data_IF_831751505156
#
_entry.id   IF_831751505156
#
_cell.length_a   1.000
_cell.length_b   1.000
_cell.length_c   1.000
_cell.angle_alpha   90.00
_cell.angle_beta   90.00
_cell.angle_gamma   90.00
#
_symmetry.space_group_name_H-M   'P 1'
#
loop_
_entity.id
_entity.type
_entity.pdbx_description
1 polymer ?
#
# COMPACT_ATOMS: atom_id res chain seq x y z
N UNK A 1 25.89 -22.40 42.43
CA UNK A 1 25.20 -22.07 41.18
C UNK A 1 25.55 -23.31 40.90
N UNK A 2 24.97 -24.23 40.05
CA UNK A 2 25.41 -25.65 39.21
C UNK A 2 25.06 -25.48 38.17
N UNK A 3 25.86 -25.13 37.12
CA UNK A 3 25.75 -25.37 35.69
C UNK A 3 25.36 -26.84 34.88
N UNK A 4 24.69 -27.40 34.91
CA UNK A 4 23.88 -27.86 34.06
C UNK A 4 24.45 -27.96 33.03
N UNK A 5 25.38 -28.93 32.52
CA UNK A 5 26.13 -29.72 31.01
C UNK A 5 24.82 -30.49 30.74
N UNK A 6 23.35 -29.78 30.14
CA UNK A 6 23.02 -31.02 29.40
C UNK A 6 22.95 -31.31 28.03
N UNK A 7 24.28 -32.00 28.02
CA UNK A 7 24.40 -33.27 26.73
C UNK A 7 22.67 -33.75 26.51
N UNK A 8 22.81 -33.85 25.33
CA UNK A 8 21.40 -34.37 24.83
C UNK A 8 21.48 -35.59 25.32
N UNK A 9 20.94 -36.03 26.17
CA UNK A 9 20.98 -37.47 26.83
C UNK A 9 20.22 -38.45 25.35
N UNK A 10 20.70 -39.20 24.97
CA UNK A 10 19.68 -40.80 24.16
C UNK A 10 18.61 -40.92 25.42
N UNK A 11 17.33 -41.26 24.63
CA UNK A 11 16.19 -41.39 26.06
C UNK A 11 16.44 -43.10 26.47
N UNK A 12 17.00 -43.85 25.73
CA UNK A 12 17.52 -45.89 25.76
C UNK A 12 18.35 -45.99 26.35
N UNK A 13 19.65 -44.66 26.07
CA UNK A 13 20.88 -45.00 26.62
C UNK A 13 21.41 -44.84 28.02
N UNK A 14 22.32 -45.81 29.25
CA UNK A 14 22.42 -45.44 30.31
C UNK A 14 23.71 -44.84 30.02
N UNK A 15 23.48 -43.26 31.57
CA UNK A 15 24.67 -42.12 30.78
C UNK A 15 25.79 -42.66 30.24
N UNK A 16 26.61 -42.04 29.52
CA UNK A 16 27.94 -42.58 29.32
C UNK A 16 29.10 -42.08 29.90
N UNK A 17 29.63 -42.76 30.05
CA UNK A 17 31.09 -42.43 30.68
C UNK A 17 31.82 -40.83 29.91
N UNK A 18 32.11 -39.98 31.07
CA UNK A 18 32.72 -38.56 30.52
C UNK A 18 34.11 -38.98 30.03
N UNK A 19 34.05 -38.98 28.71
CA UNK A 19 35.45 -39.82 27.92
C UNK A 19 36.17 -38.93 26.57
N UNK A 20 35.51 -37.67 26.47
CA UNK A 20 36.02 -37.09 25.52
C UNK A 20 36.60 -35.96 26.13
N UNK A 21 37.64 -34.85 25.69
CA UNK A 21 38.10 -33.50 25.89
C UNK A 21 37.33 -32.70 24.94
N UNK A 22 36.76 -31.96 25.42
CA UNK A 22 35.38 -30.91 24.61
C UNK A 22 36.52 -30.42 23.68
N UNK A 23 36.23 -30.69 21.95
CA UNK A 23 37.05 -30.84 21.18
C UNK A 23 36.42 -28.72 20.61
N UNK A 24 37.28 -28.30 20.06
CA UNK A 24 37.26 -27.40 19.70
C UNK A 24 36.38 -26.96 18.31
N UNK A 25 36.03 -28.01 17.34
CA UNK A 25 35.09 -27.61 16.75
C UNK A 25 33.72 -28.25 16.86
N UNK A 26 33.11 -28.34 18.21
CA UNK A 26 32.30 -28.53 18.82
C UNK A 26 31.78 -26.27 19.83
N UNK A 27 32.94 -25.79 19.71
CA UNK A 27 32.62 -24.62 20.36
C UNK A 27 31.81 -23.77 20.03
N UNK A 28 31.12 -23.72 21.19
CA UNK A 28 29.36 -23.13 21.35
C UNK A 28 30.38 -21.04 21.31
N UNK A 29 29.90 -20.42 21.56
CA UNK A 29 29.62 -18.99 21.69
C UNK A 29 28.96 -18.09 22.46
N UNK A 30 28.97 -17.20 23.35
CA UNK A 30 28.30 -16.88 23.99
C UNK A 30 27.17 -15.52 22.76
N UNK A 31 26.18 -15.26 23.47
CA UNK A 31 25.41 -14.79 22.08
C UNK A 31 25.64 -12.91 22.09
N UNK A 32 25.13 -12.52 20.86
CA UNK A 32 25.28 -10.89 21.04
C UNK A 32 24.57 -10.18 21.80
N UNK A 33 23.29 -10.34 22.01
CA UNK A 33 22.56 -9.79 22.76
C UNK A 33 22.60 -8.26 22.56
N UNK A 34 22.50 -7.61 21.03
CA UNK A 34 22.30 -6.73 20.35
C UNK A 34 21.45 -5.52 21.28
N UNK A 35 21.78 -4.42 21.23
CA UNK A 35 20.90 -3.37 21.72
C UNK A 35 21.00 -1.87 20.79
N UNK A 36 19.96 -1.39 20.96
CA UNK A 36 19.60 0.09 20.41
C UNK A 36 20.99 1.00 20.99
N UNK A 37 21.94 1.35 20.37
CA UNK A 37 22.54 2.28 20.78
C UNK A 37 23.30 3.33 19.65
N UNK A 38 23.33 4.56 19.83
CA UNK A 38 24.28 5.31 19.22
C UNK A 38 25.40 5.20 18.85
N UNK A 39 26.06 4.62 20.37
CA UNK A 39 27.52 4.35 20.23
C UNK A 39 27.72 2.70 19.95
N UNK A 40 27.75 2.79 18.42
CA UNK A 40 28.11 1.94 17.20
C UNK A 40 29.22 1.14 18.06
N UNK A 41 29.14 -0.56 18.54
CA UNK A 41 30.36 -1.31 19.14
C UNK A 41 30.07 -2.29 18.20
N UNK A 42 31.19 -2.71 17.73
CA UNK A 42 30.80 -4.22 16.38
C UNK A 42 32.22 -5.07 16.91
N UNK A 43 32.41 -6.26 17.77
CA UNK A 43 33.50 -6.79 17.88
C UNK A 43 34.06 -8.01 16.27
N UNK A 44 35.36 -7.85 16.63
CA UNK A 44 35.69 -9.04 14.94
C UNK A 44 35.76 -10.29 15.61
N UNK A 45 35.63 -11.32 15.68
CA UNK A 45 35.52 -13.13 15.88
C UNK A 45 35.87 -13.66 15.02
N UNK A 46 37.15 -14.43 15.34
CA UNK A 46 38.10 -15.14 14.57
C UNK A 46 37.09 -16.46 14.77
N UNK A 47 36.86 -17.05 13.47
CA UNK A 47 36.15 -18.81 13.11
C UNK A 47 37.51 -19.62 12.54
N UNK A 48 36.61 -20.98 12.74
CA UNK A 48 37.76 -21.77 11.76
C UNK A 48 37.88 -21.33 10.38
N UNK A 49 38.91 -22.11 9.84
CA UNK A 49 39.70 -21.62 8.80
C UNK A 49 39.94 -20.08 8.29
N UNK A 50 40.53 -19.27 9.18
CA UNK A 50 40.88 -17.95 9.21
C UNK A 50 39.47 -17.03 8.68
N UNK A 51 38.24 -17.57 8.93
CA UNK A 51 36.91 -16.91 8.33
C UNK A 51 37.02 -15.59 9.54
N UNK A 52 35.94 -14.71 9.11
CA UNK A 52 35.62 -13.27 10.75
C UNK A 52 34.50 -13.32 10.65
N UNK A 53 33.84 -13.20 11.72
CA UNK A 53 32.41 -13.26 11.89
C UNK A 53 32.77 -11.47 12.70
N UNK A 54 31.89 -10.56 12.05
CA UNK A 54 31.08 -9.45 12.92
C UNK A 54 30.45 -9.33 13.82
N UNK A 55 30.44 -9.75 15.35
CA UNK A 55 29.07 -9.40 16.54
C UNK A 55 29.00 -8.04 16.52
N UNK A 56 27.99 -7.50 16.38
CA UNK A 56 27.84 -6.47 16.63
C UNK A 56 27.18 -6.85 18.28
N UNK A 57 27.41 -5.54 18.75
CA UNK A 57 27.18 -5.48 20.31
C UNK A 57 25.49 -4.25 20.32
N UNK A 58 26.54 -3.05 19.54
CA UNK A 58 25.44 -1.76 19.63
C UNK A 58 25.10 -1.24 18.27
N UNK A 59 24.10 -0.90 17.99
CA UNK A 59 23.40 -0.39 16.84
C UNK A 59 22.30 0.82 16.46
N UNK A 60 22.72 1.18 15.86
CA UNK A 60 21.74 2.39 15.42
C UNK A 60 20.84 2.52 14.12
N UNK A 61 22.04 2.19 12.73
CA UNK A 61 21.40 2.61 11.91
C UNK A 61 21.12 1.05 11.08
N UNK A 62 20.24 1.13 10.44
CA UNK A 62 20.54 0.08 9.24
C UNK A 62 19.77 -0.03 7.67
N UNK A 63 20.27 -0.85 6.76
CA UNK A 63 19.93 -1.10 6.06
C UNK A 63 18.47 -1.50 5.42
N UNK A 64 17.03 -0.89 4.96
CA UNK A 64 15.77 -1.37 4.56
C UNK A 64 15.49 -0.96 3.48
N UNK A 65 14.74 -2.22 2.95
CA UNK A 65 13.88 -2.72 1.92
C UNK A 65 12.64 -1.59 1.87
N UNK A 66 11.82 -1.36 1.15
CA UNK A 66 10.78 -1.32 0.69
C UNK A 66 10.20 -1.66 -0.42
N UNK A 67 9.71 -2.76 -0.59
CA UNK A 67 9.46 -3.88 -1.41
C UNK A 67 8.88 -3.46 -2.43
N UNK A 68 7.53 -2.88 -2.21
CA UNK A 68 6.67 -2.21 -3.37
C UNK A 68 7.59 -1.56 -4.69
N UNK A 69 8.77 -0.46 -3.87
CA UNK A 69 9.15 0.54 -4.90
C UNK A 69 10.93 -0.22 -4.91
N UNK A 70 10.67 -1.55 -4.93
CA UNK A 70 12.35 -1.88 -5.07
C UNK A 70 13.27 -1.14 -4.64
N UNK A 71 13.13 -0.52 -3.81
CA UNK A 71 14.06 0.79 -3.26
C UNK A 71 14.89 -0.08 -1.57
N UNK A 72 16.46 0.74 -1.89
CA UNK A 72 16.96 0.24 -0.11
C UNK A 72 17.33 1.60 0.49
N UNK A 73 17.16 1.81 1.01
CA UNK A 73 18.09 3.35 2.00
C UNK A 73 18.31 2.88 3.10
N UNK A 74 19.63 3.84 3.61
CA UNK A 74 19.86 3.51 5.33
C UNK A 74 19.09 4.24 6.41
N UNK A 75 18.73 4.15 6.91
CA UNK A 75 17.91 4.70 8.00
C UNK A 75 17.94 4.22 9.06
N UNK A 76 17.67 5.54 10.45
CA UNK A 76 18.11 4.90 11.64
C UNK A 76 16.77 4.16 12.20
N UNK A 77 17.44 3.57 13.48
CA UNK A 77 16.07 2.50 13.77
C UNK A 77 15.53 3.58 15.43
N UNK A 78 14.79 4.04 15.28
CA UNK A 78 13.96 4.18 16.42
C UNK A 78 13.62 3.41 18.16
N UNK A 79 12.83 2.95 17.34
CA UNK A 79 12.26 1.44 18.95
C UNK A 79 12.52 -0.07 18.15
N UNK A 80 12.30 -0.80 18.94
CA UNK A 80 11.44 -2.12 18.94
C UNK A 80 10.18 -2.52 19.46
N UNK A 81 9.83 -2.34 18.43
CA UNK A 81 8.01 -1.99 19.16
C UNK A 81 7.84 -3.30 19.53
N UNK A 82 8.20 -4.75 18.32
CA UNK A 82 8.12 -6.02 19.04
C UNK A 82 9.21 -6.84 19.16
N UNK A 83 8.79 -8.10 19.85
CA UNK A 83 10.21 -9.15 19.83
C UNK A 83 9.34 -10.66 20.58
N UNK A 84 9.66 -11.43 20.28
CA UNK A 84 8.91 -12.60 20.73
C UNK A 84 9.47 -12.72 22.60
N UNK A 85 10.19 -12.73 22.67
CA UNK A 85 11.22 -12.74 23.84
C UNK A 85 10.54 -11.43 24.86
N UNK A 86 10.18 -10.59 24.31
CA UNK A 86 9.73 -9.07 24.94
C UNK A 86 11.05 -8.46 25.55
N UNK A 87 12.13 -8.39 25.49
CA UNK A 87 13.46 -7.35 25.32
C UNK A 87 13.27 -6.79 23.99
N UNK A 88 14.10 -5.43 24.34
CA UNK A 88 14.43 -4.39 23.35
C UNK A 88 15.97 -5.22 23.13
N UNK A 89 15.98 -5.71 22.37
CA UNK A 89 17.36 -6.95 21.24
C UNK A 89 16.93 -6.74 19.98
N UNK A 90 18.28 -6.73 19.06
CA UNK A 90 17.44 -6.69 17.74
C UNK A 90 18.18 -7.79 17.07
N UNK A 91 17.24 -9.07 16.93
CA UNK A 91 17.17 -10.06 16.12
C UNK A 91 16.43 -10.08 15.01
N UNK A 92 16.52 -11.34 14.30
CA UNK A 92 16.43 -11.07 12.99
C UNK A 92 14.73 -11.01 12.75
N UNK A 93 14.28 -11.11 13.39
CA UNK A 93 12.61 -11.35 13.74
C UNK A 93 12.04 -10.14 14.31
N UNK A 94 12.83 -9.23 14.93
CA UNK A 94 12.30 -8.25 15.46
C UNK A 94 11.54 -7.27 14.71
N UNK A 95 10.22 -6.53 15.35
CA UNK A 95 9.95 -5.50 14.69
C UNK A 95 10.58 -4.18 15.51
N UNK A 96 10.18 -3.22 14.21
CA UNK A 96 10.86 -2.38 14.67
C UNK A 96 10.65 -0.93 13.86
N UNK A 97 10.47 0.09 14.37
CA UNK A 97 9.94 1.55 13.95
C UNK A 97 11.20 2.01 13.69
N UNK A 98 11.16 2.77 12.22
CA UNK A 98 12.55 2.99 11.31
C UNK A 98 12.21 4.56 10.73
N UNK A 99 12.81 5.40 10.53
CA UNK A 99 12.79 6.59 10.25
C UNK A 99 12.36 7.07 9.09
N UNK A 100 11.00 7.32 8.67
CA UNK A 100 10.98 7.51 7.41
C UNK A 100 11.48 8.63 6.43
N UNK A 101 12.35 9.16 7.18
CA UNK A 101 12.57 10.67 6.03
C UNK A 101 13.29 10.42 4.73
N UNK A 102 14.17 8.82 4.52
CA UNK A 102 14.85 8.70 3.36
C UNK A 102 14.14 8.51 2.36
N UNK A 103 12.67 7.38 3.32
CA UNK A 103 11.88 7.07 1.88
C UNK A 103 11.17 8.59 1.54
N UNK A 104 10.26 8.91 2.19
CA UNK A 104 9.61 10.19 2.10
C UNK A 104 10.28 11.04 1.18
N UNK A 105 11.45 11.60 1.29
CA UNK A 105 12.69 12.79 0.28
C UNK A 105 12.96 11.43 -1.08
N UNK A 106 12.92 10.07 -1.56
CA UNK A 106 12.87 9.36 -2.23
C UNK A 106 11.72 9.65 -3.50
N UNK A 107 10.63 9.61 -2.44
CA UNK A 107 9.45 9.49 -3.30
C UNK A 107 8.55 10.58 -3.65
N UNK A 108 9.19 11.79 -2.85
CA UNK A 108 8.92 13.27 -3.08
C UNK A 108 9.45 13.59 -5.19
N UNK A 109 10.67 13.30 -4.89
CA UNK A 109 11.60 13.27 -5.69
C UNK A 109 11.37 12.24 -7.09
N UNK A 110 10.41 11.04 -6.70
CA UNK A 110 10.11 10.21 -7.77
C UNK A 110 8.95 10.42 -8.62
N UNK A 111 7.59 10.71 -7.32
CA UNK A 111 6.15 11.10 -7.76
C UNK A 111 5.89 12.36 -8.10
N UNK A 112 6.48 13.15 -7.21
CA UNK A 112 6.65 14.75 -6.77
C UNK A 112 5.70 14.86 -5.67
N UNK A 113 5.31 13.85 -5.17
CA UNK A 113 3.98 13.58 -4.26
C UNK A 113 4.57 13.95 -2.47
N UNK A 114 4.08 14.55 -1.78
CA UNK A 114 4.66 14.74 -0.60
C UNK A 114 3.87 14.25 0.59
N UNK A 115 4.30 12.48 0.87
CA UNK A 115 3.69 11.83 1.56
C UNK A 115 4.14 12.56 2.84
N UNK A 116 2.73 12.76 3.59
CA UNK A 116 2.80 13.04 4.91
C UNK A 116 2.57 14.43 5.01
N UNK A 117 2.37 15.29 4.64
CA UNK A 117 1.22 16.43 4.65
C UNK A 117 -0.25 15.90 4.53
N UNK A 118 -0.42 15.82 6.18
CA UNK A 118 -1.80 15.73 6.90
C UNK A 118 -2.38 16.94 6.53
N UNK A 119 -3.05 17.35 5.59
CA UNK A 119 -3.61 18.64 5.34
C UNK A 119 -4.04 18.65 7.08
N UNK A 120 -4.48 19.89 7.65
CA UNK A 120 -5.16 20.26 8.39
C UNK A 120 -6.41 20.74 7.35
N UNK A 121 -7.07 20.38 7.70
CA UNK A 121 -8.35 20.44 7.20
C UNK A 121 -9.06 21.37 8.95
N UNK A 122 -8.62 22.38 8.72
CA UNK A 122 -9.08 23.47 10.17
C UNK A 122 -11.47 22.88 9.49
N UNK A 123 -11.72 22.14 10.51
CA UNK A 123 -12.90 21.91 10.35
C UNK A 123 -13.92 23.59 10.78
N UNK A 124 -13.28 24.31 9.63
CA UNK A 124 -14.10 25.67 10.17
C UNK A 124 -15.50 25.51 8.97
N UNK A 125 -16.41 25.28 9.50
CA UNK A 125 -17.84 25.62 9.55
C UNK A 125 -18.60 25.93 7.99
N UNK A 126 -19.46 24.41 7.89
CA UNK A 126 -20.49 24.53 6.93
C UNK A 126 -20.85 23.88 6.31
N UNK A 127 -21.96 22.90 6.22
CA UNK A 127 -22.94 22.63 5.22
C UNK A 127 -22.92 21.82 4.17
N UNK A 128 -23.55 20.65 3.51
CA UNK A 128 -25.03 20.03 4.18
C UNK A 128 -24.48 18.55 3.50
N UNK A 129 -25.95 17.91 4.77
CA UNK A 129 -25.51 16.33 4.74
C UNK A 129 -26.24 15.56 4.23
N UNK A 130 -26.14 14.96 3.39
CA UNK A 130 -26.94 13.42 2.69
C UNK A 130 -26.69 12.25 2.18
N UNK A 131 -25.49 11.85 1.96
CA UNK A 131 -25.54 10.79 1.18
C UNK A 131 -24.42 9.72 1.98
N UNK A 132 -24.20 8.79 2.62
CA UNK A 132 -23.51 7.57 3.28
C UNK A 132 -23.78 6.85 4.65
N UNK A 133 -25.20 6.52 4.26
CA UNK A 133 -26.15 6.44 5.98
C UNK A 133 -26.02 6.95 7.32
N UNK A 134 -25.13 6.23 7.78
CA UNK A 134 -24.36 6.24 8.85
C UNK A 134 -22.91 7.40 9.08
N UNK A 135 -22.17 7.00 7.85
CA UNK A 135 -21.73 7.80 7.09
C UNK A 135 -22.40 9.41 6.71
N UNK A 136 -23.44 9.37 6.29
CA UNK A 136 -25.00 10.51 6.20
C UNK A 136 -24.86 10.79 7.09
N UNK A 137 -25.26 11.33 8.36
CA UNK A 137 -25.73 11.08 8.75
C UNK A 137 -24.78 12.03 10.07
N UNK A 138 -23.81 11.17 10.45
CA UNK A 138 -22.77 11.25 11.43
C UNK A 138 -21.59 11.89 10.32
N UNK A 139 -21.12 12.00 9.22
CA UNK A 139 -19.89 11.89 8.44
C UNK A 139 -20.31 12.75 6.92
N UNK A 140 -20.87 13.19 6.92
CA UNK A 140 -21.90 13.96 5.77
C UNK A 140 -20.90 13.77 4.25
N UNK A 141 -20.44 12.31 4.10
CA UNK A 141 -20.03 12.00 3.12
C UNK A 141 -21.77 12.14 1.61
N UNK A 142 -21.19 12.32 0.88
CA UNK A 142 -21.93 12.29 -0.43
C UNK A 142 -21.75 11.58 -1.60
N UNK A 143 -22.01 10.31 -1.99
CA UNK A 143 -21.42 9.65 -2.66
C UNK A 143 -22.83 9.53 -4.51
N UNK A 144 -22.27 10.02 -5.08
CA UNK A 144 -22.21 10.49 -6.56
C UNK A 144 -22.07 9.32 -7.25
N UNK A 145 -23.07 8.56 -8.25
CA UNK A 145 -23.35 7.58 -9.32
C UNK A 145 -21.85 7.42 -10.01
N UNK A 146 -20.75 6.46 -10.03
CA UNK A 146 -19.38 6.69 -10.60
C UNK A 146 -19.23 5.72 -12.43
N UNK A 147 -18.43 6.50 -13.10
CA UNK A 147 -18.61 5.79 -14.00
C UNK A 147 -17.22 5.38 -14.33
N UNK A 148 -16.49 4.30 -14.24
CA UNK A 148 -14.95 3.82 -13.82
C UNK A 148 -14.74 3.31 -15.67
N UNK A 149 -13.42 4.11 -15.91
CA UNK A 149 -13.13 3.49 -17.51
C UNK A 149 -12.22 3.19 -17.47
N UNK A 150 -11.98 1.78 -17.55
CA UNK A 150 -10.55 0.70 -17.68
C UNK A 150 -9.98 0.26 -18.68
N UNK A 151 -9.17 0.81 -18.85
CA UNK A 151 -8.52 0.60 -20.53
C UNK A 151 -7.12 -0.75 -19.95
N UNK A 152 -7.12 -2.12 -20.86
CA UNK A 152 -6.13 -3.18 -20.26
C UNK A 152 -6.12 -3.38 -19.13
N UNK A 153 -6.60 -3.05 -17.92
CA UNK A 153 -6.96 -3.17 -16.83
C UNK A 153 -6.24 -2.52 -15.50
N UNK A 154 -5.58 -1.29 -16.26
CA UNK A 154 -5.80 0.26 -15.51
C UNK A 154 -7.19 1.01 -15.59
N UNK A 155 -7.35 1.87 -14.19
CA UNK A 155 -8.58 3.09 -14.40
C UNK A 155 -8.08 3.96 -14.88
N UNK A 156 -8.28 4.74 -16.36
CA UNK A 156 -8.19 5.87 -17.07
C UNK A 156 -8.37 6.90 -16.20
N UNK A 157 -9.98 6.93 -16.20
CA UNK A 157 -10.66 7.98 -15.44
C UNK A 157 -11.84 7.55 -14.96
N UNK A 158 -12.26 8.57 -14.14
CA UNK A 158 -13.72 8.33 -12.99
C UNK A 158 -14.53 9.48 -13.28
N UNK A 159 -15.78 9.38 -14.18
CA UNK A 159 -16.95 10.18 -14.23
C UNK A 159 -17.56 10.31 -12.52
N UNK A 160 -17.45 11.07 -12.15
CA UNK A 160 -17.97 11.20 -10.72
C UNK A 160 -19.52 12.09 -10.25
N UNK A 161 -20.94 11.70 -10.83
CA UNK A 161 -21.79 12.19 -10.80
C UNK A 161 -22.20 13.14 -11.98
N UNK A 162 -23.02 13.74 -12.46
CA UNK A 162 -22.98 14.63 -14.07
C UNK A 162 -22.16 16.02 -13.29
N UNK A 163 -21.18 15.78 -12.42
CA UNK A 163 -20.37 17.28 -12.56
C UNK A 163 -19.67 17.89 -13.47
N UNK A 164 -19.13 17.01 -14.66
CA UNK A 164 -18.80 17.11 -15.63
C UNK A 164 -19.71 17.38 -16.88
N UNK A 165 -20.70 16.90 -16.83
CA UNK A 165 -22.40 17.15 -17.57
C UNK A 165 -22.54 18.66 -17.23
N UNK A 166 -22.75 19.64 -18.12
CA UNK A 166 -22.73 20.85 -17.63
C UNK A 166 -24.56 20.59 -17.62
N UNK A 167 -25.34 20.51 -17.94
CA UNK A 167 -26.92 19.97 -17.41
C UNK A 167 -27.55 19.28 -16.92
N UNK A 168 -28.61 19.90 -15.74
CA UNK A 168 -28.65 18.69 -14.99
C UNK A 168 -29.98 17.87 -15.29
N UNK A 169 -29.79 16.56 -15.09
CA UNK A 169 -30.50 15.41 -15.40
C UNK A 169 -31.07 15.12 -17.23
N UNK A 170 -31.09 16.11 -17.71
CA UNK A 170 -30.75 15.63 -19.27
C UNK A 170 -29.79 16.01 -19.81
N UNK A 171 -29.49 15.01 -20.47
CA UNK A 171 -28.17 15.46 -21.28
C UNK A 171 -27.98 14.31 -22.83
N UNK A 172 -27.50 14.93 -24.09
CA UNK A 172 -27.61 14.46 -25.17
C UNK A 172 -26.47 13.33 -25.32
N UNK A 173 -26.54 12.26 -25.92
CA UNK A 173 -25.69 11.13 -25.68
C UNK A 173 -24.73 11.32 -26.45
N UNK A 174 -24.90 12.71 -27.25
CA UNK A 174 -23.69 13.46 -28.20
C UNK A 174 -22.31 13.78 -27.17
N UNK A 175 -23.16 14.75 -26.48
CA UNK A 175 -22.31 15.21 -25.14
C UNK A 175 -21.66 14.59 -24.32
N UNK A 176 -21.97 13.12 -23.69
CA UNK A 176 -21.70 12.09 -23.62
C UNK A 176 -20.13 11.72 -24.28
N UNK A 177 -20.80 10.86 -25.03
CA UNK A 177 -19.56 10.18 -26.40
C UNK A 177 -18.45 11.34 -26.67
N UNK A 178 -19.10 12.90 -26.86
CA UNK A 178 -17.61 13.91 -27.15
C UNK A 178 -16.72 13.61 -25.72
N UNK A 179 -17.12 13.96 -24.23
CA UNK A 179 -16.64 13.63 -23.09
C UNK A 179 -15.78 12.50 -22.89
N UNK A 180 -16.09 11.17 -23.20
CA UNK A 180 -15.79 10.19 -23.36
C UNK A 180 -14.46 9.86 -24.62
N UNK A 181 -15.00 10.37 -25.94
CA UNK A 181 -13.81 10.61 -26.85
C UNK A 181 -12.62 11.48 -26.33
N UNK A 182 -12.99 12.24 -25.91
CA UNK A 182 -12.19 13.27 -25.15
C UNK A 182 -11.10 13.16 -23.89
N UNK A 183 -11.63 12.81 -23.12
CA UNK A 183 -11.09 12.43 -21.62
C UNK A 183 -10.55 10.54 -22.25
N UNK A 184 -11.13 9.86 -23.38
CA UNK A 184 -10.29 8.74 -23.39
C UNK A 184 -9.43 8.60 -24.68
N UNK A 185 -8.41 8.95 -25.37
CA UNK A 185 -7.99 8.56 -26.58
C UNK A 185 -7.37 7.12 -27.06
N UNK A 186 -8.81 6.67 -27.63
CA UNK A 186 -8.83 5.23 -28.33
C UNK A 186 -9.56 3.96 -26.84
N UNK A 187 -10.32 4.47 -26.48
CA UNK A 187 -11.51 3.75 -26.24
C UNK A 187 -12.74 3.20 -27.11
N UNK A 188 -13.40 4.33 -27.87
CA UNK A 188 -14.39 4.35 -28.72
C UNK A 188 -13.49 4.93 -29.92
N UNK A 189 -13.86 4.11 -31.34
CA UNK A 189 -12.96 4.60 -32.51
C UNK A 189 -14.45 5.35 -32.98
N UNK A 190 -13.55 6.62 -33.76
CA UNK A 190 -14.31 7.80 -34.07
C UNK A 190 -15.48 6.96 -35.81
N UNK A 191 -16.53 6.62 -35.79
CA UNK A 191 -17.52 6.41 -37.07
C UNK A 191 -16.91 7.76 -38.18
N UNK A 192 -16.21 7.52 -38.91
CA UNK A 192 -16.32 8.44 -40.17
C UNK A 192 -17.53 8.02 -40.47
N UNK A 193 -18.25 8.96 -40.97
CA UNK A 193 -18.88 9.25 -42.05
C UNK A 193 -18.35 9.44 -43.31
N UNK A 194 -18.32 8.33 -44.23
CA UNK A 194 -17.88 8.59 -45.34
C UNK A 194 -18.90 9.88 -46.21
N UNK A 195 -18.92 11.17 -47.03
CA UNK A 195 -19.28 11.95 -47.27
C UNK A 195 -20.03 11.35 -49.11
N UNK A 196 -21.10 11.13 -48.98
CA UNK A 196 -22.30 11.01 -49.98
C UNK A 196 -23.59 11.00 -49.50
N UNK A 197 -24.75 11.08 -50.44
CA UNK A 197 -26.06 11.41 -50.64
C UNK A 197 -26.65 12.44 -49.55
N UNK A 198 -27.95 13.09 -50.32
CA UNK A 198 -28.03 14.35 -50.64
C UNK A 198 -29.47 14.28 -49.51
N UNK A 199 -30.21 15.48 -48.90
CA UNK A 199 -31.60 15.57 -48.66
C UNK A 199 -32.81 14.38 -48.74
N UNK A 200 -33.03 14.38 -47.42
CA UNK A 200 -34.54 14.33 -47.09
C UNK A 200 -35.02 14.69 -45.33
N UNK A 201 -35.97 15.42 -45.38
CA UNK A 201 -36.45 15.39 -44.01
C UNK A 201 -37.67 14.73 -43.65
N UNK A 202 -36.46 13.28 -42.36
CA UNK A 202 -37.95 13.01 -41.31
C UNK A 202 -37.63 12.64 -40.04
N UNK A 203 -38.07 13.10 -38.99
CA UNK A 203 -38.54 13.18 -37.83
C UNK A 203 -37.99 12.30 -37.05
N UNK A 204 -36.15 12.24 -36.92
CA UNK A 204 -35.39 11.28 -36.33
C UNK A 204 -36.27 11.54 -34.47
N UNK A 205 -37.35 11.47 -34.24
CA UNK A 205 -37.55 11.46 -32.93
C UNK A 205 -37.05 10.88 -31.30
N UNK A 206 -36.28 11.70 -30.67
CA UNK A 206 -35.48 11.38 -30.21
C UNK A 206 -35.29 9.97 -29.35
N UNK A 207 -34.19 9.80 -29.37
CA UNK A 207 -33.90 8.09 -28.90
C UNK A 207 -33.35 8.98 -27.47
N UNK A 208 -34.15 9.13 -26.12
CA UNK A 208 -34.68 9.39 -25.02
C UNK A 208 -33.56 8.11 -24.31
N UNK A 209 -32.71 8.08 -23.29
CA UNK A 209 -32.16 7.33 -22.96
C UNK A 209 -33.32 6.71 -21.30
N UNK A 210 -34.75 7.57 -20.93
CA UNK A 210 -35.67 6.97 -20.31
C UNK A 210 -36.80 7.63 -21.40
N UNK A 211 -37.64 6.17 -21.56
CA UNK A 211 -39.05 6.94 -21.80
C UNK A 211 -40.12 5.83 -21.71
N UNK A 212 -40.74 5.36 -20.08
CA UNK A 212 -41.09 4.91 -19.45
C UNK A 212 -42.77 5.94 -19.48
N UNK A 213 -43.44 6.19 -20.93
CA UNK A 213 -45.03 6.39 -21.05
C UNK A 213 -45.77 5.32 -20.62
N UNK A 214 -46.24 5.46 -19.04
CA UNK A 214 -47.50 4.11 -18.87
C UNK A 214 -48.23 5.45 -19.29
N UNK A 215 -48.84 5.21 -20.27
CA UNK A 215 -50.37 5.27 -21.29
C UNK A 215 -51.17 3.91 -21.51
N UNK A 216 -51.75 3.71 -20.47
CA UNK A 216 -52.51 2.34 -20.81
C UNK A 216 -54.01 2.55 -21.03
N UNK A 217 -54.71 2.63 -21.69
CA UNK A 217 -55.79 2.88 -21.94
C UNK A 217 -57.06 1.46 -21.54
N UNK A 218 -58.14 1.56 -20.73
CA UNK A 218 -58.85 1.43 -21.27
C UNK A 218 -60.51 1.21 -19.98
N UNK A 219 -61.26 1.70 -20.46
CA UNK A 219 -62.87 1.44 -20.33
C UNK A 219 -63.71 1.36 -19.04
N UNK A 220 -64.56 1.81 -18.81
CA UNK A 220 -65.44 1.56 -17.73
C UNK A 220 -65.06 1.89 -15.95
#
# INVERSE_FOLDING_TARGET
MISLSSSCRDPTIPAAPQADEEAEYELGRQPANTKLSSNKTVRRVCVRGGNTKWRALRLDTGNYSWGSEALTRKTRILDVVYNASRTQTLVKSAIVQVDAAPFKQWYLTHYGVDIGRKKKVHVAKRDDTENAPFFVSKLAIKILPCVILFKKGIVVDRLVGIQDLKSKDDFLTRALEHILILKTKGIIDEKKKDDDDDDEESEAKNRRVRSSAAEDSDTD
#
